data_IF_374765616717
#
_entry.id   IF_374765616717
#
_cell.length_a   1.000
_cell.length_b   1.000
_cell.length_c   1.000
_cell.angle_alpha   90.00
_cell.angle_beta   90.00
_cell.angle_gamma   90.00
#
_symmetry.space_group_name_H-M   'P 1'
#
loop_
_entity.id
_entity.type
_entity.pdbx_description
1 polymer ?
#
# COMPACT_ATOMS: atom_id res chain seq x y z
N UNK A 1 -36.32 -12.70 13.05
CA UNK A 1 -36.17 -12.93 11.69
C UNK A 1 -35.68 -12.32 10.65
N UNK A 2 -35.25 -10.94 11.09
CA UNK A 2 -35.05 -9.70 9.53
C UNK A 2 -33.52 -9.83 9.92
N UNK A 3 -32.91 -9.92 11.67
CA UNK A 3 -31.54 -9.80 12.12
C UNK A 3 -30.91 -11.04 11.04
N UNK A 4 -31.31 -12.02 11.52
CA UNK A 4 -30.51 -13.37 11.40
C UNK A 4 -30.91 -13.78 9.31
N UNK A 5 -31.53 -13.10 8.81
CA UNK A 5 -31.41 -12.99 6.83
C UNK A 5 -30.26 -11.72 6.53
N UNK A 6 -30.33 -10.67 7.41
CA UNK A 6 -28.93 -9.95 6.63
C UNK A 6 -27.93 -10.33 7.16
N UNK A 7 -27.41 -10.68 8.05
CA UNK A 7 -26.55 -11.71 8.26
C UNK A 7 -25.96 -13.08 7.14
N UNK A 8 -26.93 -13.56 7.15
CA UNK A 8 -26.89 -14.22 5.95
C UNK A 8 -26.60 -14.11 4.92
N UNK A 9 -27.32 -12.87 4.65
CA UNK A 9 -27.04 -12.12 3.30
C UNK A 9 -25.67 -11.58 2.85
N UNK A 10 -24.93 -10.68 4.29
CA UNK A 10 -23.65 -10.40 4.09
C UNK A 10 -22.36 -11.49 4.16
N UNK A 11 -22.72 -12.62 4.61
CA UNK A 11 -22.41 -13.67 4.79
C UNK A 11 -22.00 -14.66 3.35
N UNK A 12 -23.08 -14.18 1.94
CA UNK A 12 -23.10 -14.89 0.95
C UNK A 12 -22.54 -13.76 0.02
N UNK A 13 -22.59 -12.44 -0.20
CA UNK A 13 -21.96 -11.67 -0.15
C UNK A 13 -20.37 -11.66 -0.23
N UNK A 14 -19.92 -11.47 0.93
CA UNK A 14 -18.55 -11.84 1.23
C UNK A 14 -18.14 -13.08 0.70
N UNK A 15 -18.56 -13.62 1.27
CA UNK A 15 -18.26 -15.46 0.41
C UNK A 15 -18.25 -14.98 -1.10
N UNK A 16 -18.65 -14.61 -1.71
CA UNK A 16 -18.41 -14.35 -3.27
C UNK A 16 -17.38 -13.80 -3.58
N UNK A 17 -17.09 -12.77 -3.00
CA UNK A 17 -16.26 -11.94 -3.05
C UNK A 17 -14.74 -12.14 -2.69
N UNK A 18 -14.69 -13.37 -1.44
CA UNK A 18 -13.43 -13.95 -1.78
C UNK A 18 -13.73 -15.15 -2.96
N UNK A 19 -14.40 -15.53 -3.27
CA UNK A 19 -13.83 -16.57 -4.34
C UNK A 19 -13.80 -15.82 -5.47
N UNK A 20 -13.76 -14.70 -5.76
CA UNK A 20 -14.07 -13.75 -6.89
C UNK A 20 -12.14 -13.76 -6.88
N UNK A 21 -12.04 -12.87 -5.57
CA UNK A 21 -10.77 -12.61 -5.15
C UNK A 21 -9.19 -13.71 -5.59
N UNK A 22 -10.17 -14.86 -5.05
CA UNK A 22 -9.25 -16.14 -5.12
C UNK A 22 -9.02 -16.76 -6.11
N UNK A 23 -10.47 -16.53 -7.00
CA UNK A 23 -9.86 -17.02 -8.61
C UNK A 23 -9.18 -16.29 -9.63
N UNK A 24 -9.26 -14.69 -9.60
CA UNK A 24 -8.62 -13.35 -9.83
C UNK A 24 -7.20 -14.34 -9.51
N UNK A 25 -6.61 -14.04 -8.23
CA UNK A 25 -5.62 -13.57 -8.12
C UNK A 25 -4.88 -15.34 -8.39
N UNK A 26 -5.74 -16.11 -8.43
CA UNK A 26 -5.16 -17.43 -8.94
C UNK A 26 -4.37 -17.67 -10.35
N UNK A 27 -5.40 -16.89 -11.12
CA UNK A 27 -4.71 -17.26 -12.29
C UNK A 27 -3.52 -15.72 -13.01
N UNK A 28 -3.90 -14.86 -12.39
CA UNK A 28 -2.75 -13.62 -11.93
C UNK A 28 -1.79 -13.88 -11.95
N UNK A 29 -1.43 -14.79 -10.49
CA UNK A 29 -0.13 -15.31 -10.01
C UNK A 29 0.49 -16.60 -11.10
N UNK A 30 -0.26 -16.93 -12.12
CA UNK A 30 0.41 -17.99 -12.90
C UNK A 30 1.03 -17.63 -13.79
N UNK A 31 1.27 -16.18 -14.52
CA UNK A 31 2.22 -15.27 -15.16
C UNK A 31 3.23 -15.03 -14.07
N UNK A 32 4.43 -15.34 -14.83
CA UNK A 32 5.98 -15.54 -13.59
C UNK A 32 5.64 -13.57 -13.86
N UNK A 33 5.69 -12.89 -14.50
CA UNK A 33 5.65 -11.19 -14.30
C UNK A 33 4.98 -10.82 -13.35
N UNK A 34 3.49 -11.09 -12.79
CA UNK A 34 2.66 -11.14 -11.77
C UNK A 34 2.61 -11.92 -11.03
N UNK A 35 3.56 -12.86 -10.91
CA UNK A 35 3.56 -13.87 -9.62
C UNK A 35 3.78 -13.29 -8.35
N UNK A 36 3.53 -11.66 -7.88
CA UNK A 36 3.47 -11.05 -6.77
C UNK A 36 2.38 -10.11 -7.00
N UNK A 37 1.32 -10.33 -7.73
CA UNK A 37 0.02 -9.55 -7.91
C UNK A 37 -1.32 -10.30 -7.13
N UNK A 38 -1.56 -8.95 -6.58
CA UNK A 38 -2.80 -9.28 -5.69
C UNK A 38 -3.68 -8.24 -6.69
N UNK A 39 -4.96 -8.64 -6.30
CA UNK A 39 -6.25 -8.36 -6.72
C UNK A 39 -7.44 -8.91 -5.87
N UNK A 40 -8.13 -7.74 -5.16
CA UNK A 40 -9.07 -7.41 -4.35
C UNK A 40 -9.84 -6.71 -4.34
N UNK A 41 -11.48 -7.19 -4.32
CA UNK A 41 -12.38 -6.39 -4.72
C UNK A 41 -13.34 -6.75 -2.94
N UNK A 42 -13.87 -5.80 -2.50
CA UNK A 42 -14.56 -5.73 -1.36
C UNK A 42 -15.57 -4.86 -1.46
N UNK A 43 -16.73 -5.15 -0.91
CA UNK A 43 -18.27 -4.94 -0.46
C UNK A 43 -19.13 -5.29 0.25
N UNK A 44 -20.20 -4.67 0.52
CA UNK A 44 -21.13 -5.35 1.43
C UNK A 44 -22.38 -4.62 1.33
N UNK A 45 -23.55 -5.81 1.57
CA UNK A 45 -25.12 -5.18 1.18
C UNK A 45 -24.88 -3.76 1.93
N UNK A 46 -24.35 -3.35 2.48
CA UNK A 46 -24.40 -1.23 3.46
C UNK A 46 -23.48 -0.69 2.89
N UNK A 47 -22.33 -1.37 2.51
CA UNK A 47 -21.09 -0.94 1.96
C UNK A 47 -20.45 -0.17 0.64
N UNK A 48 -19.95 0.53 0.48
CA UNK A 48 -18.89 0.84 -0.94
C UNK A 48 -18.51 -0.31 -1.41
N UNK A 49 -18.70 -0.40 -2.79
CA UNK A 49 -17.72 -1.39 -3.34
C UNK A 49 -16.02 -0.53 -3.63
N UNK A 50 -15.40 -1.60 -3.12
CA UNK A 50 -14.00 -1.07 -3.50
C UNK A 50 -13.16 -2.14 -4.48
N UNK A 51 -12.70 -1.80 -5.23
CA UNK A 51 -11.43 -2.30 -6.52
C UNK A 51 -9.91 -2.05 -6.08
N UNK A 52 -9.46 -2.82 -5.68
CA UNK A 52 -7.27 -2.48 -5.65
C UNK A 52 -6.92 -3.69 -6.66
N UNK A 53 -5.85 -3.28 -7.11
CA UNK A 53 -4.62 -4.22 -7.29
C UNK A 53 -3.32 -3.72 -7.06
N UNK A 54 -2.93 -4.66 -6.87
CA UNK A 54 -0.94 -4.62 -6.36
C UNK A 54 -0.51 -5.23 -6.89
N UNK A 55 0.98 -4.90 -7.38
CA UNK A 55 1.90 -5.75 -8.11
C UNK A 55 2.96 -5.16 -8.00
N UNK A 56 4.09 -6.36 -6.99
CA UNK A 56 5.29 -5.94 -6.60
C UNK A 56 5.63 -7.15 -8.34
N UNK A 57 7.25 -6.34 -8.96
CA UNK A 57 7.78 -6.77 -10.02
C UNK A 57 9.13 -6.44 -9.57
N UNK A 58 9.79 -7.57 -9.77
CA UNK A 58 11.26 -7.69 -10.18
C UNK A 58 11.62 -7.25 -11.51
N UNK A 59 12.69 -5.49 -11.44
CA UNK A 59 13.10 -5.15 -12.47
C UNK A 59 14.00 -6.23 -12.85
N UNK A 60 14.96 -6.23 -12.37
CA UNK A 60 16.10 -6.97 -12.30
C UNK A 60 17.15 -7.28 -11.46
N UNK A 61 18.08 -7.91 -11.78
CA UNK A 61 19.37 -8.40 -10.59
C UNK A 61 20.74 -7.29 -11.14
N UNK A 62 20.87 -6.99 -10.13
CA UNK A 62 21.76 -5.54 -10.02
C UNK A 62 23.21 -6.32 -9.95
N UNK A 63 23.64 -7.46 -8.93
CA UNK A 63 24.87 -7.90 -8.86
C UNK A 63 24.66 -9.29 -8.05
N UNK A 64 25.26 -10.46 -7.72
CA UNK A 64 25.43 -11.64 -7.64
C UNK A 64 26.49 -11.27 -6.49
N UNK A 65 26.47 -11.77 -5.33
CA UNK A 65 27.75 -12.53 -4.10
C UNK A 65 28.70 -13.60 -5.26
N UNK A 66 29.99 -13.97 -4.21
CA UNK A 66 30.79 -14.82 -4.93
C UNK A 66 30.05 -16.02 -4.96
N UNK A 67 29.44 -16.93 -4.44
CA UNK A 67 28.05 -17.89 -4.51
C UNK A 67 27.83 -17.85 -5.75
N UNK A 68 27.57 -16.75 -6.23
CA UNK A 68 26.55 -16.51 -7.64
C UNK A 68 25.01 -16.03 -6.91
N UNK A 69 24.63 -16.13 -5.65
CA UNK A 69 23.54 -15.94 -5.34
C UNK A 69 22.89 -14.29 -5.33
N UNK A 70 21.75 -13.52 -5.20
CA UNK A 70 21.30 -12.65 -5.59
C UNK A 70 21.50 -11.77 -4.34
N UNK A 71 22.34 -10.65 -4.97
CA UNK A 71 23.02 -9.81 -3.83
C UNK A 71 22.40 -7.99 -3.83
N UNK A 72 22.30 -7.97 -5.06
CA UNK A 72 21.13 -7.07 -5.36
C UNK A 72 20.30 -6.95 -6.24
N UNK A 73 19.12 -6.40 -6.12
CA UNK A 73 18.28 -6.26 -6.77
C UNK A 73 17.15 -4.87 -7.11
N UNK A 74 16.54 -4.71 -8.20
CA UNK A 74 15.89 -4.00 -8.34
C UNK A 74 14.41 -3.99 -8.36
N UNK A 75 13.28 -3.51 -7.87
CA UNK A 75 11.80 -3.30 -7.90
C UNK A 75 11.16 -2.60 -8.16
N UNK A 76 9.91 -2.67 -8.93
CA UNK A 76 8.78 -1.91 -8.95
C UNK A 76 7.30 -2.62 -8.03
N UNK A 77 6.97 -1.23 -7.63
CA UNK A 77 5.85 -1.26 -6.99
C UNK A 77 4.67 -1.12 -7.76
N UNK A 78 3.60 -1.25 -8.12
CA UNK A 78 2.64 -0.51 -8.31
C UNK A 78 1.05 -0.97 -7.64
N UNK A 79 0.38 0.04 -7.83
CA UNK A 79 -0.64 -0.07 -6.91
C UNK A 79 -2.27 0.72 -7.21
N UNK A 80 -3.40 0.33 -7.71
CA UNK A 80 -4.48 1.03 -8.35
C UNK A 80 -5.52 0.19 -7.06
N UNK A 81 -6.57 1.85 -6.82
CA UNK A 81 -7.43 1.16 -6.14
C UNK A 81 -8.83 2.33 -6.38
N UNK A 82 -9.82 2.27 -6.40
CA UNK A 82 -10.75 2.67 -6.60
C UNK A 82 -11.92 2.22 -5.77
N UNK A 83 -13.17 3.16 -5.31
CA UNK A 83 -14.95 2.97 -4.08
C UNK A 83 -15.74 3.79 -4.85
N UNK A 84 -17.03 2.71 -4.74
CA UNK A 84 -17.53 4.10 -5.34
C UNK A 84 -18.52 4.98 -4.42
N UNK A 85 -17.34 5.11 -3.23
CA UNK A 85 -18.12 6.46 -2.44
C UNK A 85 -16.96 7.87 -2.79
N UNK A 86 -17.16 9.06 -1.88
CA UNK A 86 -16.09 9.93 -2.37
C UNK A 86 -15.03 9.83 -1.88
N UNK A 87 -14.05 8.79 -1.39
CA UNK A 87 -13.06 8.80 -1.38
C UNK A 87 -11.91 8.83 -2.95
N UNK A 88 -12.51 8.62 -3.65
CA UNK A 88 -12.26 8.46 -5.54
C UNK A 88 -11.07 7.54 -5.78
N UNK A 89 -10.15 7.61 -6.81
CA UNK A 89 -9.24 6.46 -7.27
C UNK A 89 -7.93 7.25 -6.91
N UNK A 90 -7.15 5.86 -6.34
CA UNK A 90 -5.56 6.12 -5.92
C UNK A 90 -4.94 5.32 -6.58
N UNK A 91 -3.26 5.55 -7.40
CA UNK A 91 -2.88 5.20 -8.03
C UNK A 91 -1.16 5.76 -7.57
N UNK A 92 -0.53 4.20 -7.32
CA UNK A 92 0.84 4.55 -6.56
C UNK A 92 2.03 3.71 -7.32
N UNK A 93 3.09 4.26 -7.38
CA UNK A 93 4.25 3.98 -8.60
C UNK A 93 5.29 4.37 -7.42
N UNK A 94 6.08 2.40 -7.49
CA UNK A 94 7.28 2.92 -6.40
C UNK A 94 8.56 1.96 -7.44
N UNK A 95 9.59 2.36 -7.24
CA UNK A 95 10.79 1.67 -7.30
C UNK A 95 11.70 1.79 -6.63
N UNK A 96 12.49 0.74 -6.01
CA UNK A 96 13.54 0.58 -5.09
C UNK A 96 14.38 -0.31 -5.49
N UNK A 97 15.46 -0.50 -4.74
CA UNK A 97 16.33 -1.61 -4.68
C UNK A 97 16.71 -2.24 -3.40
N UNK A 98 17.19 -3.40 -3.00
CA UNK A 98 17.15 -4.26 -1.98
C UNK A 98 18.63 -4.94 -1.76
N UNK A 99 20.02 -4.85 -1.20
CA UNK A 99 20.67 -4.99 -0.96
C UNK A 99 20.86 -6.21 0.11
N UNK A 100 21.75 -7.18 -0.02
CA UNK A 100 21.86 -8.64 0.96
C UNK A 100 23.43 -8.14 1.26
N UNK A 101 23.80 -7.13 2.21
CA UNK A 101 24.56 -7.23 2.78
C UNK A 101 25.59 -8.55 3.22
N UNK A 102 24.74 -9.41 4.01
CA UNK A 102 25.43 -10.84 5.04
C UNK A 102 23.83 -11.93 4.55
N UNK A 103 24.08 -12.68 4.65
CA UNK A 103 22.60 -14.01 5.15
C UNK A 103 21.94 -13.48 5.96
N UNK A 104 21.69 -12.48 6.97
CA UNK A 104 20.77 -12.48 7.65
C UNK A 104 20.57 -10.57 7.66
N UNK A 105 20.82 -10.02 6.89
CA UNK A 105 20.65 -8.66 7.04
C UNK A 105 19.87 -8.02 4.97
N UNK A 106 19.24 -7.38 5.37
CA UNK A 106 18.43 -6.58 4.09
C UNK A 106 18.75 -5.21 4.12
N UNK A 107 19.05 -4.29 3.32
CA UNK A 107 18.64 -2.96 3.46
C UNK A 107 18.31 -2.71 1.98
N UNK A 108 17.23 -1.44 1.98
CA UNK A 108 16.41 -1.02 1.04
C UNK A 108 16.46 0.43 0.82
N UNK A 109 15.95 0.52 -0.23
CA UNK A 109 15.37 2.15 -0.58
C UNK A 109 14.74 2.13 -1.39
N UNK A 110 13.57 2.75 -1.50
CA UNK A 110 12.78 3.31 -2.41
C UNK A 110 12.18 4.46 -2.56
N UNK A 111 11.49 4.84 -3.74
CA UNK A 111 10.79 6.07 -4.21
C UNK A 111 9.16 5.91 -4.42
N UNK A 112 7.99 6.48 -3.97
CA UNK A 112 6.73 6.23 -4.42
C UNK A 112 6.05 7.56 -4.89
N UNK A 113 5.71 7.59 -5.72
CA UNK A 113 4.91 8.66 -6.60
C UNK A 113 3.28 8.17 -6.46
N UNK A 114 2.72 9.17 -5.66
CA UNK A 114 1.25 8.87 -4.86
C UNK A 114 0.27 9.73 -5.75
N UNK A 115 -0.99 9.15 -6.17
CA UNK A 115 -1.79 9.87 -6.88
C UNK A 115 -3.20 9.91 -7.01
N UNK A 116 -3.44 10.73 -6.66
CA UNK A 116 -5.31 10.52 -5.63
C UNK A 116 -6.13 11.63 -6.02
N UNK A 117 -7.44 10.77 -7.04
CA UNK A 117 -8.06 11.75 -7.20
C UNK A 117 -9.66 11.59 -6.35
N UNK A 118 -10.23 12.65 -5.90
CA UNK A 118 -11.17 12.81 -4.76
C UNK A 118 -12.32 13.05 -5.86
N UNK A 119 -13.68 12.61 -5.48
CA UNK A 119 -14.99 13.35 -5.62
C UNK A 119 -15.09 15.36 -5.65
N UNK A 120 -14.34 15.83 -4.91
CA UNK A 120 -14.23 17.13 -4.58
C UNK A 120 -13.33 18.08 -5.07
N UNK A 121 -12.19 17.46 -5.53
CA UNK A 121 -10.88 18.53 -5.98
C UNK A 121 -10.81 17.64 -7.08
N UNK A 122 -9.97 18.45 -7.96
CA UNK A 122 -8.70 17.41 -9.14
C UNK A 122 -7.77 17.00 -8.10
N UNK A 123 -6.53 15.83 -9.28
CA UNK A 123 -5.81 15.16 -8.49
C UNK A 123 -5.11 15.40 -7.66
N UNK A 124 -4.78 15.28 -6.64
CA UNK A 124 -3.42 15.53 -5.92
C UNK A 124 -2.64 14.66 -5.75
N UNK A 125 -1.01 15.01 -5.71
CA UNK A 125 0.18 14.30 -5.94
C UNK A 125 1.60 14.32 -4.93
N UNK A 126 1.93 13.27 -4.51
CA UNK A 126 2.71 12.97 -3.45
C UNK A 126 3.54 12.44 -3.82
N UNK A 127 4.60 12.71 -3.01
CA UNK A 127 6.40 11.85 -3.50
C UNK A 127 6.85 11.68 -2.01
N UNK A 128 7.20 9.89 -1.98
CA UNK A 128 7.57 9.21 -0.69
C UNK A 128 8.62 8.37 -0.87
N UNK A 129 9.59 8.65 0.02
CA UNK A 129 11.04 8.36 -0.12
C UNK A 129 11.25 7.17 1.23
N UNK A 130 11.57 6.01 1.04
CA UNK A 130 11.30 4.85 1.86
C UNK A 130 13.10 4.50 2.33
N UNK A 131 13.27 4.00 3.68
CA UNK A 131 14.76 3.39 3.66
C UNK A 131 13.89 1.71 4.61
N UNK A 132 14.50 0.86 3.92
CA UNK A 132 14.17 -0.66 5.41
C UNK A 132 15.23 -1.18 5.43
N UNK A 133 15.48 -1.82 6.66
CA UNK A 133 16.50 -2.56 7.44
C UNK A 133 16.08 -3.97 7.70
N UNK A 134 15.93 -4.82 7.33
CA UNK A 134 15.57 -5.80 7.90
C UNK A 134 17.21 -6.61 8.68
N UNK A 135 17.09 -7.20 9.90
CA UNK A 135 17.91 -8.19 10.11
C UNK A 135 17.74 -9.39 11.05
N UNK A 136 17.48 -10.41 10.69
CA UNK A 136 17.12 -12.03 11.13
C UNK A 136 15.44 -11.22 11.52
N UNK A 137 15.27 -11.91 12.59
CA UNK A 137 13.92 -11.96 12.85
C UNK A 137 12.92 -10.20 13.15
N UNK A 138 13.63 -9.01 13.02
CA UNK A 138 13.82 -7.86 12.99
C UNK A 138 13.57 -7.04 11.43
N UNK A 139 12.38 -6.25 11.61
CA UNK A 139 12.07 -5.14 10.65
C UNK A 139 12.01 -3.82 10.92
N UNK A 140 12.58 -3.03 10.51
CA UNK A 140 12.38 -1.28 10.32
C UNK A 140 12.44 -0.99 8.91
N UNK A 141 11.63 -0.07 9.21
CA UNK A 141 10.73 0.57 7.97
C UNK A 141 10.92 1.90 8.17
N UNK A 142 10.63 3.24 7.38
CA UNK A 142 10.81 4.63 7.78
C UNK A 142 10.85 5.27 5.97
N UNK A 143 9.89 6.03 6.45
CA UNK A 143 9.31 7.03 4.91
C UNK A 143 8.95 8.19 5.38
N UNK A 144 9.13 8.99 4.11
CA UNK A 144 9.19 10.10 4.26
C UNK A 144 8.01 10.77 3.18
N UNK A 145 7.06 11.75 3.43
CA UNK A 145 6.18 11.98 2.43
C UNK A 145 5.79 13.61 2.48
N UNK A 146 6.33 13.82 0.79
CA UNK A 146 6.67 15.36 0.44
C UNK A 146 4.91 15.52 -0.54
N UNK A 147 4.26 16.51 -0.33
CA UNK A 147 3.16 16.98 -1.00
C UNK A 147 4.04 17.84 -2.42
N UNK A 148 3.50 17.21 -3.67
CA UNK A 148 3.73 17.81 -4.71
C UNK A 148 2.59 18.62 -5.13
N UNK A 149 1.94 18.69 -5.38
CA UNK A 149 0.59 19.47 -5.28
C UNK A 149 0.44 20.77 -4.70
N UNK A 150 -0.33 21.76 -4.75
CA UNK A 150 -0.95 22.69 -4.09
C UNK A 150 -2.10 22.40 -3.45
N UNK A 151 -2.26 23.43 -2.25
CA UNK A 151 -3.58 23.21 -1.75
C UNK A 151 -4.87 23.59 -2.76
N UNK A 152 -6.19 22.90 -2.87
CA UNK A 152 -7.14 23.31 -3.51
C UNK A 152 -8.25 23.78 -2.58
N UNK A 153 -9.18 24.72 -3.40
CA UNK A 153 -10.52 25.14 -2.68
C UNK A 153 -11.65 24.09 -3.21
N UNK A 154 -11.84 23.75 -2.48
CA UNK A 154 -13.48 22.69 -2.46
C UNK A 154 -14.83 23.22 -1.99
N UNK A 155 -15.82 23.10 -1.94
CA UNK A 155 -17.20 23.67 -1.85
C UNK A 155 -17.83 22.09 -1.67
N UNK A 156 -18.08 21.74 -0.32
CA UNK A 156 -18.66 21.06 0.16
C UNK A 156 -20.05 21.30 1.12
N UNK A 157 -21.53 20.83 0.12
CA UNK A 157 -23.01 21.36 0.97
C UNK A 157 -23.04 22.89 1.47
N UNK A 158 -21.89 23.49 0.20
CA UNK A 158 -21.99 25.38 -0.04
C UNK A 158 -21.13 25.92 0.89
N UNK A 159 -20.12 24.91 2.08
CA UNK A 159 -19.37 25.67 2.85
C UNK A 159 -17.91 25.35 1.86
N UNK A 160 -17.25 26.66 1.91
CA UNK A 160 -16.07 26.16 1.12
C UNK A 160 -14.37 25.89 2.11
N UNK A 161 -13.68 24.74 1.57
CA UNK A 161 -13.30 23.96 2.61
C UNK A 161 -11.92 24.11 1.57
N UNK A 162 -10.33 23.68 2.58
CA UNK A 162 -9.33 23.72 1.57
C UNK A 162 -8.55 21.90 2.12
N UNK A 163 -8.75 21.35 0.49
CA UNK A 163 -8.36 20.21 0.21
C UNK A 163 -6.63 20.23 0.04
N UNK A 164 -5.76 19.75 0.80
CA UNK A 164 -4.66 19.46 0.83
C UNK A 164 -3.85 18.21 0.42
N UNK A 165 -2.67 17.66 0.61
CA UNK A 165 -1.71 16.96 0.86
C UNK A 165 -0.98 17.07 2.05
N UNK A 166 -1.40 16.10 2.89
CA UNK A 166 -0.25 16.30 3.85
C UNK A 166 1.05 15.88 4.35
N UNK A 167 1.91 16.68 4.01
CA UNK A 167 3.21 15.78 4.18
C UNK A 167 3.31 15.61 5.61
N UNK A 168 4.27 14.26 5.75
CA UNK A 168 4.79 13.45 7.23
C UNK A 168 5.57 12.66 6.80
N UNK A 169 5.98 12.12 8.28
CA UNK A 169 7.09 10.63 8.30
C UNK A 169 6.45 9.39 8.88
N UNK A 170 6.80 8.58 8.67
CA UNK A 170 5.91 6.88 9.32
C UNK A 170 7.83 6.50 9.89
N UNK A 171 7.58 5.47 10.91
CA UNK A 171 8.28 4.89 11.15
C UNK A 171 7.20 3.18 11.66
N UNK A 172 7.93 2.46 11.05
CA UNK A 172 7.76 0.74 11.21
C UNK A 172 8.75 -0.42 12.06
N UNK A 173 8.38 -0.58 13.23
CA UNK A 173 9.35 -2.05 13.67
C UNK A 173 8.91 -3.10 13.40
N UNK A 174 9.00 -4.15 12.94
CA UNK A 174 8.84 -5.43 12.95
C UNK A 174 8.97 -6.50 13.89
N UNK A 175 8.69 -7.28 14.66
CA UNK A 175 9.37 -8.48 14.96
C UNK A 175 8.69 -10.00 14.60
N UNK A 176 9.58 -10.51 14.43
CA UNK A 176 8.98 -11.95 13.55
C UNK A 176 9.33 -13.47 14.85
N UNK A 177 8.53 -14.11 15.19
CA UNK A 177 9.12 -15.08 16.46
C UNK A 177 9.93 -15.72 15.86
N UNK A 178 11.12 -16.24 16.17
CA UNK A 178 11.74 -17.57 15.52
C UNK A 178 11.24 -18.99 15.22
N UNK A 179 10.41 -18.89 16.54
CA UNK A 179 9.89 -20.54 16.64
C UNK A 179 8.40 -20.37 16.14
N UNK A 180 7.79 -19.43 15.79
CA UNK A 180 6.60 -19.53 14.81
C UNK A 180 6.76 -18.40 13.56
N UNK A 181 7.52 -18.13 12.52
CA UNK A 181 7.30 -17.25 11.81
C UNK A 181 6.22 -16.78 11.33
N UNK A 182 4.80 -17.72 11.22
CA UNK A 182 3.77 -16.85 10.73
C UNK A 182 2.85 -16.05 11.68
N UNK A 183 3.74 -15.49 12.74
CA UNK A 183 3.49 -14.41 14.03
C UNK A 183 4.38 -13.51 14.05
N UNK A 184 3.71 -11.86 13.53
CA UNK A 184 4.86 -11.27 13.45
C UNK A 184 3.83 -10.25 14.48
N UNK A 185 4.70 -9.31 15.00
CA UNK A 185 4.36 -7.99 15.57
C UNK A 185 5.03 -6.88 15.00
N UNK A 186 3.99 -5.65 14.70
CA UNK A 186 4.57 -4.70 14.30
C UNK A 186 3.65 -3.08 15.44
N UNK A 187 4.82 -2.77 15.18
CA UNK A 187 4.40 -1.44 16.05
C UNK A 187 4.60 -0.17 15.06
N UNK A 188 3.40 0.69 14.37
CA UNK A 188 3.94 1.77 13.54
C UNK A 188 3.40 3.26 14.20
N UNK A 189 4.49 4.64 13.98
CA UNK A 189 4.04 5.46 14.12
C UNK A 189 4.07 6.52 13.10
N UNK A 190 3.03 7.01 12.85
CA UNK A 190 2.90 7.68 11.35
C UNK A 190 2.45 9.68 12.42
N UNK A 191 3.38 10.38 11.92
CA UNK A 191 3.37 11.53 12.21
C UNK A 191 3.08 12.80 11.54
N UNK A 192 2.20 13.89 11.05
CA UNK A 192 1.71 14.54 10.33
C UNK A 192 2.49 15.67 10.39
N UNK A 193 3.08 16.97 9.40
CA UNK A 193 3.48 18.39 9.55
C UNK A 193 1.96 18.88 9.00
N UNK A 194 1.21 18.90 10.56
CA UNK A 194 0.32 20.06 10.27
C UNK A 194 1.45 21.69 10.51
N UNK A 195 1.23 22.70 9.49
CA UNK A 195 1.79 23.78 9.79
C UNK A 195 0.72 24.68 10.70
N UNK A 196 1.18 24.96 11.89
CA UNK A 196 0.08 25.17 13.31
C UNK A 196 0.10 26.98 12.86
N UNK A 197 -0.13 26.96 12.17
CA UNK A 197 0.45 28.93 11.45
C UNK A 197 -0.96 29.18 10.60
N UNK A 198 -2.06 29.01 10.61
CA UNK A 198 -3.23 29.89 10.71
C UNK A 198 -3.67 29.88 12.14
N UNK A 199 -3.96 30.79 13.35
CA UNK A 199 -4.45 31.19 13.83
C UNK A 199 -4.95 32.57 13.42
#
# INVERSE_FOLDING_TARGET
>A
TSIMTNDFKKLLVDAGFDLANSTANSQIQKIPFFAQTTFNIAGGTESDTSFSINSLMKLGELSKDEEGDLKTLAFSQARFATATNAEGSTFNLGFGIRNRPNEISMVGANAFWDYRMTDYSDAHSRLGLGGEYLWKDFEFRNNFYMAITDEKDVTINGNSYKERVVPGWDVELGYRLPNNPELAFFLSCLLYTSDAADE
#
